data_IF_759846829237
#
_entry.id   IF_759846829237
#
_cell.length_a   1.000
_cell.length_b   1.000
_cell.length_c   1.000
_cell.angle_alpha   90.00
_cell.angle_beta   90.00
_cell.angle_gamma   90.00
#
_symmetry.space_group_name_H-M   'P 1'
#
loop_
_entity.id
_entity.type
_entity.pdbx_description
1 polymer ?
#
# COMPACT_ATOMS: atom_id res chain seq x y z
N UNK A 1 22.38 4.29 7.76
CA UNK A 1 21.16 2.89 7.85
C UNK A 1 19.80 3.70 8.14
N UNK A 2 19.68 4.29 9.34
CA UNK A 2 18.79 5.02 9.97
C UNK A 2 18.39 6.45 9.14
N UNK A 3 19.54 6.98 9.23
CA UNK A 3 19.22 8.51 7.91
C UNK A 3 19.12 8.46 6.71
N UNK A 4 19.50 7.23 6.49
CA UNK A 4 19.03 6.80 4.95
C UNK A 4 17.64 6.58 4.72
N UNK A 5 17.07 5.63 5.61
CA UNK A 5 15.96 5.17 5.50
C UNK A 5 14.56 6.19 5.51
N UNK A 6 15.31 6.91 6.56
CA UNK A 6 14.08 8.22 6.89
C UNK A 6 14.30 9.15 5.34
N UNK A 7 15.33 8.97 4.95
CA UNK A 7 15.72 9.82 3.67
C UNK A 7 14.87 9.26 2.75
N UNK A 8 15.16 7.90 2.36
CA UNK A 8 14.57 7.04 1.60
C UNK A 8 12.28 7.15 1.54
N UNK A 9 11.78 6.99 3.21
CA UNK A 9 10.71 7.10 3.48
C UNK A 9 9.94 8.64 2.73
N UNK A 10 11.16 9.89 2.90
CA UNK A 10 10.73 11.07 2.51
C UNK A 10 10.15 11.28 0.91
N UNK A 11 11.47 10.64 0.44
CA UNK A 11 11.40 10.28 -1.32
C UNK A 11 10.24 9.56 -2.09
N UNK A 12 9.79 8.41 -0.59
CA UNK A 12 8.59 7.88 -1.44
C UNK A 12 7.83 8.70 -1.36
N UNK A 13 7.79 9.37 -0.09
CA UNK A 13 6.39 10.07 0.53
C UNK A 13 5.97 11.12 -0.63
N UNK A 14 7.29 12.00 -1.14
CA UNK A 14 6.75 12.90 -2.19
C UNK A 14 6.54 12.52 -3.59
N UNK A 15 6.84 11.40 -3.66
CA UNK A 15 7.11 10.65 -5.15
C UNK A 15 5.53 10.51 -5.31
N UNK A 16 4.99 9.55 -4.26
CA UNK A 16 3.45 9.38 -4.20
C UNK A 16 2.55 10.30 -3.99
N UNK A 17 2.94 10.86 -2.92
CA UNK A 17 2.19 12.58 -3.17
C UNK A 17 1.50 13.39 -4.43
N UNK A 18 2.31 13.20 -5.26
CA UNK A 18 2.38 13.81 -6.79
C UNK A 18 1.24 12.96 -7.58
N UNK A 19 0.92 11.50 -7.18
CA UNK A 19 -0.05 10.72 -7.62
C UNK A 19 -1.53 10.67 -7.28
N UNK A 20 -1.37 12.06 -6.09
CA UNK A 20 -3.07 11.97 -5.71
C UNK A 20 -3.15 13.45 -6.46
N UNK A 21 -5.11 14.03 -6.56
CA UNK A 21 -5.56 14.38 -6.81
C UNK A 21 -5.30 15.82 -5.81
N UNK A 22 -5.52 17.18 -5.77
CA UNK A 22 -6.17 17.96 -4.56
C UNK A 22 -7.55 17.19 -4.24
N UNK A 23 -7.63 17.25 -2.38
CA UNK A 23 -8.69 16.65 -2.09
C UNK A 23 -9.05 15.12 -2.59
N UNK A 24 -8.10 14.67 -2.33
CA UNK A 24 -8.15 12.56 -2.35
C UNK A 24 -8.61 12.54 -0.81
N UNK A 25 -9.39 11.35 -1.25
CA UNK A 25 -9.83 10.17 -0.09
C UNK A 25 -9.15 9.07 -0.52
N UNK A 26 -8.47 8.76 0.76
CA UNK A 26 -7.46 7.81 0.27
C UNK A 26 -7.65 6.73 1.28
N UNK A 27 -7.97 5.31 1.03
CA UNK A 27 -8.06 4.18 1.85
C UNK A 27 -6.57 3.85 1.98
N UNK A 28 -6.42 2.96 3.16
CA UNK A 28 -5.16 2.15 3.20
C UNK A 28 -5.53 1.13 4.15
N UNK A 29 -4.62 -0.13 4.28
CA UNK A 29 -4.90 -1.22 4.56
C UNK A 29 -3.51 -1.42 6.01
N UNK A 30 -3.29 -2.03 6.79
CA UNK A 30 -2.58 -2.27 7.64
C UNK A 30 -1.67 -0.99 8.09
N UNK A 31 -0.56 -1.61 8.52
CA UNK A 31 0.28 -0.13 8.62
C UNK A 31 1.41 -0.04 7.97
N UNK A 32 2.13 0.93 7.69
CA UNK A 32 3.19 1.28 6.73
C UNK A 32 3.49 2.78 7.12
N UNK A 33 3.69 3.33 8.36
CA UNK A 33 3.99 4.72 9.14
C UNK A 33 5.06 3.98 9.43
N UNK A 34 5.10 5.73 10.41
CA UNK A 34 6.48 5.90 11.23
C UNK A 34 6.60 4.75 12.16
N UNK A 35 5.94 4.17 12.76
CA UNK A 35 5.77 3.07 13.42
C UNK A 35 6.08 1.64 13.03
N UNK A 36 5.98 1.09 11.61
CA UNK A 36 6.83 0.29 11.20
C UNK A 36 7.84 0.59 10.61
N UNK A 37 8.01 1.64 10.12
CA UNK A 37 9.49 2.22 9.72
C UNK A 37 10.60 2.94 10.34
N UNK A 38 11.49 3.60 9.58
CA UNK A 38 12.58 4.42 10.39
C UNK A 38 11.49 6.34 10.32
N UNK A 39 11.09 6.65 11.02
CA UNK A 39 10.46 7.91 11.64
C UNK A 39 9.48 8.68 10.42
N UNK A 40 9.33 7.84 9.38
CA UNK A 40 8.49 8.44 8.42
C UNK A 40 7.17 8.11 8.07
N UNK A 41 7.59 6.72 7.75
CA UNK A 41 6.88 5.61 6.60
C UNK A 41 6.59 5.60 5.16
N UNK A 42 6.14 4.52 4.07
CA UNK A 42 5.80 4.26 3.32
C UNK A 42 4.71 4.60 2.73
N UNK A 43 3.51 3.84 2.77
CA UNK A 43 2.40 4.41 2.30
C UNK A 43 1.89 5.77 3.38
N UNK A 44 2.01 5.15 4.95
CA UNK A 44 1.48 6.90 5.39
C UNK A 44 2.35 8.51 5.11
N UNK A 45 3.53 7.82 4.77
CA UNK A 45 4.84 8.66 4.35
C UNK A 45 4.02 9.68 2.84
N UNK A 46 3.16 8.48 1.82
CA UNK A 46 2.79 9.43 0.77
C UNK A 46 1.49 10.57 1.22
N UNK A 47 0.93 9.81 2.11
CA UNK A 47 -0.38 10.34 3.07
C UNK A 47 -0.21 11.92 3.68
N UNK A 48 0.90 11.59 4.54
CA UNK A 48 2.00 13.32 4.96
C UNK A 48 2.29 14.07 4.60
N UNK A 49 2.71 13.81 3.13
CA UNK A 49 3.70 14.58 2.08
C UNK A 49 2.28 15.17 1.32
N UNK A 50 1.18 13.73 0.95
CA UNK A 50 -0.19 14.83 0.54
C UNK A 50 -0.75 15.68 1.27
N UNK A 51 -0.63 15.57 2.40
CA UNK A 51 -1.39 16.40 3.18
C UNK A 51 -1.25 17.64 3.80
N UNK A 52 0.65 17.65 3.61
CA UNK A 52 1.02 19.14 3.98
C UNK A 52 0.63 20.04 2.36
N UNK A 53 0.70 19.09 1.25
CA UNK A 53 0.36 19.74 0.18
C UNK A 53 -1.17 19.94 0.02
N UNK A 54 -1.71 20.00 0.72
CA UNK A 54 -3.61 20.09 1.06
C UNK A 54 -4.10 19.29 -0.24
N UNK A 55 -3.38 17.90 -0.60
CA UNK A 55 -4.26 16.95 -1.86
C UNK A 55 -5.02 16.30 -0.52
N UNK A 56 -4.94 15.90 0.46
CA UNK A 56 -5.64 14.64 1.27
C UNK A 56 -7.00 15.71 2.08
N UNK A 57 -7.90 14.89 1.50
CA UNK A 57 -9.44 15.10 2.26
C UNK A 57 -9.11 14.15 3.48
N UNK A 58 -9.36 13.17 3.43
CA UNK A 58 -9.51 12.11 4.20
C UNK A 58 -8.89 10.87 4.06
N UNK A 59 -8.14 10.30 5.59
CA UNK A 59 -7.80 8.89 5.17
C UNK A 59 -9.36 8.18 5.20
N UNK A 60 -9.18 6.56 4.72
CA UNK A 60 -10.34 5.41 5.18
C UNK A 60 -9.17 4.25 5.59
N UNK A 61 -9.13 4.31 7.17
CA UNK A 61 -8.39 3.33 7.65
C UNK A 61 -8.89 1.81 8.07
N UNK A 62 -8.34 0.65 6.73
CA UNK A 62 -9.07 -0.42 7.10
C UNK A 62 -8.63 -1.14 8.36
N UNK A 63 -9.34 -1.70 9.84
CA UNK A 63 -8.90 -2.23 10.67
C UNK A 63 -7.66 -3.09 11.13
N UNK A 64 -7.89 -4.05 9.66
CA UNK A 64 -6.81 -4.99 9.34
C UNK A 64 -6.62 -6.49 10.54
N UNK A 65 -7.98 -6.76 10.45
CA UNK A 65 -7.88 -8.19 11.15
C UNK A 65 -6.70 -9.16 10.38
N UNK A 66 -6.33 -10.17 11.25
CA UNK A 66 -6.95 -10.69 12.76
C UNK A 66 -6.11 -8.91 14.34
N UNK A 67 -5.02 -8.99 13.64
CA UNK A 67 -4.12 -7.94 14.56
C UNK A 67 -4.26 -6.60 14.71
N UNK A 68 -5.29 -6.19 13.64
CA UNK A 68 -5.53 -4.63 14.16
C UNK A 68 -4.56 -3.74 14.11
N UNK A 69 -3.73 -3.65 12.72
CA UNK A 69 -2.34 -2.93 12.83
C UNK A 69 -3.08 -1.61 12.06
N UNK A 70 -4.31 -1.32 11.48
CA UNK A 70 -4.83 -0.33 11.31
C UNK A 70 -5.18 0.61 11.85
N UNK A 71 -6.20 -0.11 12.85
CA UNK A 71 -7.03 0.14 14.20
C UNK A 71 -6.12 0.63 15.24
N UNK A 72 -4.63 0.02 15.57
CA UNK A 72 -4.23 0.40 16.48
C UNK A 72 -2.78 1.61 15.82
N UNK A 73 -2.74 1.25 15.00
CA UNK A 73 -1.61 2.03 14.29
C UNK A 73 -1.85 2.82 13.72
N UNK A 74 -2.70 2.62 12.88
CA UNK A 74 -2.90 3.86 11.36
C UNK A 74 -3.36 4.98 11.71
N UNK A 75 -4.50 4.71 12.40
CA UNK A 75 -5.56 5.47 13.11
C UNK A 75 -5.38 6.51 14.34
N UNK A 76 -4.04 5.88 14.74
CA UNK A 76 -4.02 6.75 15.68
C UNK A 76 -2.72 7.38 15.26
N UNK A 77 -1.79 6.78 14.50
CA UNK A 77 -0.63 7.91 13.96
C UNK A 77 -1.03 9.01 12.82
N UNK A 78 -2.22 8.72 12.18
CA UNK A 78 -3.07 9.55 11.55
C UNK A 78 -3.96 11.00 12.46
N UNK A 79 -4.13 10.41 13.01
CA UNK A 79 -4.92 11.29 14.57
C UNK A 79 -3.64 12.30 14.81
N UNK A 80 -2.45 11.72 15.16
CA UNK A 80 -1.77 12.42 15.94
C UNK A 80 -1.17 13.37 15.10
N UNK A 81 -0.71 12.97 13.78
CA UNK A 81 -0.65 14.03 12.97
C UNK A 81 -1.50 15.10 12.10
N UNK A 82 -2.96 15.10 13.11
CA UNK A 82 -3.74 15.91 12.39
C UNK A 82 -4.51 15.81 10.97
N UNK A 83 -3.89 14.56 10.39
CA UNK A 83 -5.04 14.32 9.21
C UNK A 83 -6.37 13.37 9.39
N UNK A 84 -7.41 14.26 8.68
CA UNK A 84 -8.63 13.47 9.04
C UNK A 84 -8.58 11.51 8.74
N UNK A 85 -8.86 10.88 9.47
CA UNK A 85 -9.17 9.69 9.51
C UNK A 85 -10.37 8.86 9.84
N UNK A 86 -10.82 7.87 9.20
CA UNK A 86 -11.84 7.29 9.34
C UNK A 86 -11.99 5.92 8.96
N UNK A 87 -11.82 5.42 10.78
CA UNK A 87 -11.67 3.68 10.30
C UNK A 87 -12.94 2.94 9.90
N UNK A 88 -12.56 1.74 9.74
CA UNK A 88 -13.48 0.85 8.79
C UNK A 88 -13.23 -0.12 9.34
N UNK A 89 -13.97 -1.19 9.52
CA UNK A 89 -14.06 -2.51 9.14
C UNK A 89 -13.58 -3.02 7.83
N UNK A 90 -12.50 -4.07 7.70
CA UNK A 90 -12.32 -4.41 6.53
C UNK A 90 -13.40 -4.95 5.21
N UNK A 91 -14.23 -5.49 5.99
CA UNK A 91 -15.41 -5.62 5.23
C UNK A 91 -16.26 -4.54 4.75
N UNK A 92 -15.69 -3.27 5.22
CA UNK A 92 -16.71 -2.02 4.72
C UNK A 92 -16.11 -1.30 3.39
N UNK A 93 -14.59 -1.56 2.94
CA UNK A 93 -13.89 -1.46 1.94
C UNK A 93 -14.52 -1.24 0.89
N UNK A 94 -15.29 -2.58 0.54
CA UNK A 94 -16.44 -2.76 -1.01
C UNK A 94 -17.72 -1.07 -0.97
N UNK A 95 -18.21 -1.02 0.37
CA UNK A 95 -19.27 -0.01 0.83
C UNK A 95 -18.37 1.17 0.35
N UNK A 96 -17.47 1.70 1.13
CA UNK A 96 -17.12 2.54 0.93
C UNK A 96 -16.42 3.17 -0.72
N UNK A 97 -16.20 1.69 -1.52
CA UNK A 97 -15.36 1.89 -2.37
C UNK A 97 -17.16 2.32 -3.34
N UNK A 98 -17.71 1.86 -3.27
CA UNK A 98 -19.45 2.13 -4.51
C UNK A 98 -19.66 3.13 -3.77
N UNK A 99 -20.03 3.67 -2.75
CA UNK A 99 -20.67 4.68 -2.66
C UNK A 99 -19.55 6.28 -3.22
N UNK A 100 -18.79 6.02 -3.76
CA UNK A 100 -17.80 6.87 -3.88
C UNK A 100 -16.86 7.62 -2.86
N UNK A 101 -17.19 6.86 -1.58
CA UNK A 101 -15.54 7.56 -0.86
C UNK A 101 -14.56 7.65 -0.62
N UNK A 102 -13.90 6.81 -1.81
CA UNK A 102 -12.64 6.56 -1.74
C UNK A 102 -12.01 6.77 -3.55
N UNK A 103 -10.81 7.86 -3.32
CA UNK A 103 -10.31 7.92 -4.79
C UNK A 103 -9.51 7.61 -5.14
N UNK A 104 -7.95 6.63 -3.96
CA UNK A 104 -7.44 5.83 -4.32
C UNK A 104 -7.21 5.12 -3.20
N UNK A 105 -6.11 4.07 -3.04
CA UNK A 105 -5.86 3.21 -2.20
C UNK A 105 -4.37 3.79 -2.48
N UNK A 106 -3.71 3.28 -1.33
CA UNK A 106 -2.48 3.76 -0.89
C UNK A 106 -1.82 2.52 -0.14
N UNK A 107 -1.01 1.69 -0.10
CA UNK A 107 -0.72 0.43 0.99
C UNK A 107 0.75 -0.33 0.90
N UNK A 108 1.73 -0.24 1.84
CA UNK A 108 2.90 -0.92 1.47
C UNK A 108 3.21 -1.83 1.02
N UNK A 109 4.14 -2.55 1.22
CA UNK A 109 4.29 -4.34 0.57
C UNK A 109 5.51 -4.57 1.34
N UNK A 110 5.47 -5.81 2.05
CA UNK A 110 6.19 -6.48 2.20
C UNK A 110 7.57 -6.98 1.78
N UNK A 111 7.02 -7.65 0.63
CA UNK A 111 7.73 -7.68 -0.45
C UNK A 111 7.24 -8.01 -2.21
N UNK A 112 7.78 -7.48 -2.94
CA UNK A 112 7.86 -7.29 -4.76
C UNK A 112 8.45 -8.04 -5.20
N UNK A 113 8.11 -9.02 -6.08
CA UNK A 113 8.58 -9.94 -7.12
C UNK A 113 8.77 -9.60 -8.03
N UNK A 114 9.48 -10.07 -9.28
CA UNK A 114 10.55 -9.42 -10.46
C UNK A 114 9.28 -8.83 -11.33
N UNK A 115 8.23 -9.73 -11.44
CA UNK A 115 7.42 -9.02 -12.02
C UNK A 115 6.36 -8.21 -11.99
N UNK A 116 6.57 -7.24 -10.50
CA UNK A 116 5.90 -6.79 -10.26
C UNK A 116 4.51 -6.97 -9.13
N UNK A 117 4.12 -8.55 -8.57
CA UNK A 117 3.47 -9.06 -7.60
C UNK A 117 3.96 -8.41 -6.52
N UNK A 118 3.04 -8.49 -5.87
CA UNK A 118 2.95 -7.57 -4.63
C UNK A 118 2.69 -8.48 -2.96
N UNK A 119 3.25 -8.87 -2.28
CA UNK A 119 2.76 -9.16 -1.08
C UNK A 119 2.77 -8.13 0.27
N UNK A 120 1.77 -8.10 0.58
CA UNK A 120 1.24 -7.14 1.58
C UNK A 120 0.03 -7.88 2.70
N UNK A 121 -0.09 -7.51 3.73
CA UNK A 121 -0.85 -7.85 5.06
C UNK A 121 -2.11 -8.24 4.25
N UNK A 122 -2.65 -9.58 4.77
CA UNK A 122 -3.77 -10.01 4.44
C UNK A 122 -4.93 -9.55 4.42
N UNK A 123 -5.69 -9.31 3.16
CA UNK A 123 -6.84 -8.24 2.74
C UNK A 123 -6.50 -6.90 1.59
N UNK A 124 -4.93 -6.81 1.43
CA UNK A 124 -4.81 -6.31 0.10
C UNK A 124 -5.31 -6.49 -1.48
N UNK A 125 -5.14 -8.01 -1.33
CA UNK A 125 -5.76 -8.49 -2.39
C UNK A 125 -7.40 -8.47 -2.77
N UNK A 126 -7.86 -8.59 -1.55
CA UNK A 126 -8.93 -8.15 -1.63
C UNK A 126 -9.42 -7.28 -2.22
N UNK A 127 -8.82 -6.20 -1.33
CA UNK A 127 -8.88 -4.14 -1.74
C UNK A 127 -8.47 -3.46 -2.81
N UNK A 128 -7.35 -4.42 -3.58
CA UNK A 128 -7.03 -4.48 -5.08
C UNK A 128 -7.78 -4.72 -5.89
N UNK A 129 -8.51 -5.81 -5.79
CA UNK A 129 -9.86 -6.61 -6.37
C UNK A 129 -10.94 -5.78 -6.83
N UNK A 130 -11.39 -4.65 -5.22
CA UNK A 130 -12.35 -3.84 -5.47
C UNK A 130 -11.97 -2.60 -5.99
N UNK A 131 -10.59 -2.10 -5.60
CA UNK A 131 -10.31 -0.91 -6.21
C UNK A 131 -10.25 -0.82 -7.90
N UNK A 132 -9.64 -2.47 -8.23
CA UNK A 132 -10.01 -2.31 -9.51
C UNK A 132 -11.89 -2.71 -10.52
N UNK A 133 -12.38 -2.96 -9.70
CA UNK A 133 -13.58 -3.29 -9.88
C UNK A 133 -14.49 -1.69 -10.02
N UNK A 134 -14.21 -0.71 -8.85
CA UNK A 134 -14.49 0.52 -8.88
C UNK A 134 -13.83 1.15 -10.10
N UNK A 135 -13.01 1.24 -10.32
CA UNK A 135 -11.75 1.97 -11.18
C UNK A 135 -10.97 3.21 -10.26
N UNK A 136 -10.76 2.69 -9.37
CA UNK A 136 -9.65 3.57 -8.47
C UNK A 136 -8.29 3.17 -8.69
N UNK A 137 -7.32 3.77 -8.82
CA UNK A 137 -6.33 3.75 -8.64
C UNK A 137 -5.45 3.00 -7.48
N UNK A 138 -5.02 2.09 -6.95
CA UNK A 138 -4.27 1.41 -6.49
C UNK A 138 -2.23 1.64 -6.58
N UNK A 139 -1.61 2.58 -5.60
CA UNK A 139 -0.62 2.67 -5.39
C UNK A 139 0.28 2.02 -4.29
N UNK A 140 1.23 1.29 -4.16
CA UNK A 140 2.30 0.52 -3.58
C UNK A 140 3.42 0.84 -3.16
N UNK A 141 3.68 1.64 -1.81
CA UNK A 141 4.86 2.65 -1.30
C UNK A 141 5.74 1.85 -0.74
N UNK A 142 6.75 2.06 -1.11
CA UNK A 142 7.86 0.67 -0.62
C UNK A 142 9.63 1.06 -1.29
N UNK A 143 10.32 1.05 -0.21
CA UNK A 143 11.84 1.12 -0.63
C UNK A 143 12.10 0.08 -2.05
N UNK A 144 13.40 0.88 -2.54
CA UNK A 144 13.48 -0.12 -3.61
C UNK A 144 14.48 -1.16 -2.87
N UNK A 145 14.99 -1.68 -1.91
CA UNK A 145 15.00 -3.15 -1.10
C UNK A 145 14.39 -4.06 -0.72
N UNK A 146 13.04 -3.12 -1.05
CA UNK A 146 11.98 -4.62 -0.62
C UNK A 146 11.18 -5.46 -2.22
N UNK A 147 11.91 -4.82 -3.07
CA UNK A 147 11.89 -5.33 -4.73
C UNK A 147 13.15 -6.38 -4.76
N UNK A 148 12.67 -8.15 -4.93
CA UNK A 148 13.26 -9.37 -4.68
C UNK A 148 13.11 -9.36 -6.07
N UNK A 149 14.39 -9.29 -7.38
CA UNK A 149 14.57 -9.64 -8.48
C UNK A 149 15.06 -10.79 -8.64
N UNK A 150 15.31 -12.18 -7.40
CA UNK A 150 15.41 -13.52 -7.59
C UNK A 150 14.01 -13.82 -7.23
N UNK A 151 13.35 -13.52 -7.10
CA UNK A 151 11.66 -14.13 -6.61
C UNK A 151 10.95 -14.07 -8.01
N UNK A 152 10.75 -14.44 -9.30
CA UNK A 152 10.05 -14.46 -10.11
C UNK A 152 8.76 -13.91 -10.56
N UNK A 153 8.16 -14.67 -9.57
CA UNK A 153 6.60 -13.90 -9.48
C UNK A 153 6.19 -14.29 -7.69
N UNK A 154 4.91 -13.79 -7.63
CA UNK A 154 4.26 -14.03 -6.48
C UNK A 154 4.38 -15.54 -5.77
N UNK A 155 3.92 -16.30 -6.80
CA UNK A 155 3.74 -17.52 -6.57
C UNK A 155 5.02 -18.15 -5.66
N UNK A 156 5.64 -17.71 -6.03
CA UNK A 156 7.48 -17.79 -5.37
C UNK A 156 7.61 -17.37 -4.13
N UNK A 157 6.86 -16.37 -3.03
CA UNK A 157 6.99 -15.88 -2.16
C UNK A 157 6.27 -16.64 -1.41
N UNK A 158 6.72 -16.70 0.11
CA UNK A 158 6.44 -17.66 0.58
C UNK A 158 5.88 -16.83 2.15
N UNK A 159 4.54 -17.59 1.84
CA UNK A 159 3.53 -16.69 2.65
C UNK A 159 3.28 -17.59 4.53
N UNK A 160 3.95 -16.64 5.58
CA UNK A 160 3.71 -17.35 6.92
C UNK A 160 2.58 -17.32 7.05
N UNK A 161 2.09 -18.54 7.75
CA UNK A 161 0.86 -18.64 8.99
C UNK A 161 1.69 -18.40 10.21
N UNK A 162 0.14 -17.57 10.82
CA UNK A 162 0.40 -17.50 11.89
C UNK A 162 -0.19 -18.16 12.96
N UNK A 163 -0.31 -17.38 14.13
CA UNK A 163 -1.02 -18.32 15.28
C UNK A 163 -2.49 -18.13 15.15
N UNK A 164 -3.71 -19.24 15.19
CA UNK A 164 -4.84 -19.23 15.22
C UNK A 164 -5.45 -18.63 16.26
N UNK A 165 -4.97 -18.65 17.16
CA UNK A 165 -5.30 -17.31 18.62
C UNK A 165 -5.00 -15.94 18.08
N UNK A 166 -4.58 -15.58 16.81
CA UNK A 166 -5.20 -13.87 16.30
C UNK A 166 -6.65 -14.05 15.80
N UNK A 167 -6.80 -14.93 15.15
CA UNK A 167 -7.86 -14.76 14.49
C UNK A 167 -9.11 -15.31 15.89
N UNK A 168 -9.11 -16.25 16.17
CA UNK A 168 -10.11 -17.19 16.96
C UNK A 168 -9.44 -17.11 18.45
N UNK A 169 -9.37 -16.54 19.55
CA UNK A 169 -8.53 -16.19 20.78
C UNK A 169 -8.94 -17.43 21.51
N UNK A 170 -10.51 -17.84 21.61
CA UNK A 170 -10.88 -18.74 22.41
C UNK A 170 -11.33 -20.10 21.21
N UNK A 171 -10.57 -21.39 21.49
CA UNK A 171 -10.54 -22.10 20.41
C UNK A 171 -11.94 -22.83 20.62
N UNK A 172 -12.25 -23.60 19.01
CA UNK A 172 -13.66 -24.03 19.29
C UNK A 172 -13.66 -25.66 18.51
N UNK A 173 -14.11 -26.46 19.44
CA UNK A 173 -13.82 -27.54 19.04
C UNK A 173 -14.41 -28.15 17.12
N UNK A 174 -13.52 -28.90 16.73
CA UNK A 174 -13.74 -28.86 14.99
C UNK A 174 -13.95 -28.04 14.25
N UNK A 175 -13.63 -26.51 14.69
CA UNK A 175 -13.39 -25.26 13.92
C UNK A 175 -11.61 -25.05 13.39
N UNK A 176 -11.16 -25.06 12.36
CA UNK A 176 -10.09 -24.85 11.87
C UNK A 176 -9.97 -23.47 11.54
N UNK A 177 -8.78 -22.50 11.44
CA UNK A 177 -8.68 -21.43 11.60
C UNK A 177 -7.24 -21.61 10.32
N UNK A 178 -7.66 -20.59 9.26
CA UNK A 178 -6.28 -20.37 7.80
C UNK A 178 -5.96 -19.02 8.64
N UNK A 179 -4.67 -18.58 8.52
CA UNK A 179 -4.58 -17.49 9.70
C UNK A 179 -3.03 -16.91 8.61
N UNK A 180 -3.01 -16.89 6.69
CA UNK A 180 -1.98 -16.15 6.86
C UNK A 180 -1.76 -15.04 6.85
N UNK A 181 -0.16 -14.68 7.02
CA UNK A 181 -0.37 -12.80 7.20
C UNK A 181 0.42 -12.23 6.22
N UNK A 182 0.28 -12.55 4.97
CA UNK A 182 0.21 -11.79 3.66
C UNK A 182 -0.69 -12.45 2.69
N UNK A 183 -1.34 -11.99 1.93
CA UNK A 183 -1.36 -12.25 0.53
C UNK A 183 -0.59 -11.62 -0.64
N UNK A 184 -1.20 -11.86 -1.75
CA UNK A 184 0.01 -11.90 -3.09
C UNK A 184 -1.48 -10.96 -4.04
N UNK A 185 -0.63 -9.58 -4.32
CA UNK A 185 -1.95 -8.99 -4.94
C UNK A 185 -1.04 -9.15 -6.50
N UNK A 186 -2.10 -9.36 -7.30
CA UNK A 186 -0.83 -9.65 -8.85
C UNK A 186 -0.63 -8.00 -9.74
N UNK A 187 0.49 -8.18 -10.26
CA UNK A 187 0.58 -6.84 -11.08
C UNK A 187 -0.57 -6.29 -11.83
N UNK A 188 -0.98 -6.66 -12.14
CA UNK A 188 -1.84 -6.52 -13.12
C UNK A 188 -3.19 -5.26 -12.30
N UNK A 189 -3.85 -6.11 -10.98
CA UNK A 189 -4.28 -5.10 -10.34
C UNK A 189 -3.52 -3.11 -9.36
N UNK A 190 -2.31 -3.56 -9.73
CA UNK A 190 -1.49 -2.74 -9.18
C UNK A 190 -1.19 -1.05 -10.26
N UNK A 191 -1.55 0.05 -9.70
CA UNK A 191 -1.61 0.79 -10.53
C UNK A 191 0.07 1.37 -11.22
N UNK A 192 0.68 1.68 -9.82
CA UNK A 192 2.10 1.54 -9.78
C UNK A 192 2.75 1.49 -8.73
N UNK A 193 4.23 0.82 -8.79
CA UNK A 193 4.99 1.05 -7.20
C UNK A 193 5.51 2.12 -6.99
N UNK A 194 5.55 2.71 -5.85
CA UNK A 194 6.54 4.20 -5.64
C UNK A 194 7.02 3.81 -4.83
N UNK A 195 8.25 4.48 -5.24
CA UNK A 195 9.93 3.83 -4.36
C UNK A 195 10.74 4.81 -3.93
N UNK A 196 11.81 5.55 -3.44
CA UNK A 196 12.35 6.29 -3.42
C UNK A 196 12.90 7.14 -4.83
N UNK A 197 13.11 6.62 -5.57
CA UNK A 197 13.72 6.18 -7.36
C UNK A 197 12.24 7.11 -7.57
N UNK A 198 11.53 6.91 -7.63
CA UNK A 198 10.06 7.49 -8.31
C UNK A 198 8.89 6.65 -8.38
N UNK A 199 8.01 7.04 -9.42
CA UNK A 199 7.07 5.76 -9.72
C UNK A 199 6.67 4.96 -10.65
N UNK A 200 7.09 3.71 -10.33
CA UNK A 200 6.67 3.36 -11.75
C UNK A 200 5.86 1.96 -11.90
N UNK A 201 5.66 1.45 -13.35
CA UNK A 201 4.76 0.81 -13.95
C UNK A 201 5.44 -0.81 -12.93
N UNK A 202 4.11 -1.50 -12.44
CA UNK A 202 4.42 -3.10 -12.19
C UNK A 202 5.78 -3.96 -12.95
N UNK A 203 5.25 -3.77 -14.27
CA UNK A 203 6.62 -4.59 -15.11
C UNK A 203 7.57 -4.02 -15.60
N UNK A 204 7.82 -2.41 -15.04
CA UNK A 204 8.98 -2.08 -15.23
C UNK A 204 10.04 -1.66 -13.72
N UNK A 205 9.68 -2.35 -12.45
CA UNK A 205 10.04 -2.55 -11.65
C UNK A 205 12.01 -2.42 -11.41
N UNK A 206 12.26 -3.38 -12.11
CA UNK A 206 13.92 -3.30 -12.36
C UNK A 206 14.13 -2.30 -13.02
N UNK A 207 13.43 -0.71 -13.11
CA UNK A 207 14.47 -0.09 -13.55
C UNK A 207 13.99 0.94 -12.02
N UNK A 208 13.17 0.34 -11.15
CA UNK A 208 12.79 1.09 -9.78
C UNK A 208 14.27 0.94 -9.18
N UNK A 209 14.85 -0.58 -9.46
CA UNK A 209 15.84 -0.83 -8.82
C UNK A 209 17.45 -0.15 -9.02
N UNK A 210 17.48 -0.36 -10.58
CA UNK A 210 18.52 0.05 -11.33
C UNK A 210 19.02 1.74 -11.05
N UNK A 211 17.66 2.66 -10.96
CA UNK A 211 17.35 3.82 -10.73
C UNK A 211 17.73 4.83 -8.95
N UNK A 212 17.88 3.62 -7.99
CA UNK A 212 18.24 3.88 -6.78
C UNK A 212 19.68 3.05 -6.67
N UNK A 213 20.54 2.61 -7.02
CA UNK A 213 21.63 1.93 -7.17
C UNK A 213 22.83 2.80 -7.28
N UNK A 214 23.49 2.96 -6.55
CA UNK A 214 24.69 4.04 -6.88
C UNK A 214 25.31 4.03 -7.65
N UNK A 215 25.26 5.39 -8.22
CA UNK A 215 25.20 5.75 -9.80
C UNK A 215 24.46 5.37 -10.94
N UNK A 216 23.12 5.25 -10.63
CA UNK A 216 22.00 4.84 -11.14
C UNK A 216 21.80 6.44 -12.23
N UNK A 217 20.76 5.96 -13.17
CA UNK A 217 20.47 7.34 -13.73
C UNK A 217 19.44 7.77 -13.25
N UNK A 218 19.33 9.65 -13.38
CA UNK A 218 18.33 10.10 -13.02
C UNK A 218 16.69 9.73 -13.10
N UNK A 219 15.56 9.24 -12.38
CA UNK A 219 14.15 8.99 -12.99
C UNK A 219 13.83 10.03 -13.67
N UNK A 220 12.82 9.90 -14.91
CA UNK A 220 12.59 10.64 -15.87
C UNK A 220 11.24 10.84 -15.57
N UNK A 221 10.67 11.72 -15.35
CA UNK A 221 8.79 12.38 -14.72
C UNK A 221 7.95 11.03 -15.57
N UNK A 222 7.16 9.93 -15.60
CA UNK A 222 6.37 9.46 -15.71
C UNK A 222 5.19 10.48 -16.68
N UNK A 223 4.97 10.37 -17.99
CA UNK A 223 3.77 11.24 -18.40
C UNK A 223 2.42 10.92 -17.53
N UNK A 224 1.33 11.52 -17.67
CA UNK A 224 0.58 10.86 -16.53
C UNK A 224 -0.98 10.49 -17.75
N UNK A 225 -0.64 8.81 -17.45
CA UNK A 225 -1.68 7.90 -18.03
C UNK A 225 -3.12 8.42 -17.08
N UNK A 226 -3.60 9.16 -17.94
CA UNK A 226 -5.44 8.80 -17.86
C UNK A 226 -5.45 7.63 -17.64
N UNK A 227 -6.39 6.54 -16.66
CA UNK A 227 -7.00 5.41 -17.36
C UNK A 227 -7.93 5.73 -18.73
N UNK A 228 -8.33 4.48 -19.53
CA UNK A 228 -9.33 4.90 -20.20
C UNK A 228 -10.47 4.38 -19.64
N UNK A 229 -11.53 5.47 -19.86
CA UNK A 229 -12.91 5.23 -19.35
C UNK A 229 -13.25 3.60 -19.76
N UNK A 230 -13.76 2.44 -18.87
CA UNK A 230 -14.61 1.27 -19.54
C UNK A 230 -16.46 1.81 -20.17
N UNK A 231 -15.96 1.50 -21.21
CA UNK A 231 -17.86 1.88 -22.06
C UNK A 231 -18.35 0.54 -20.70
N UNK A 232 -19.49 1.40 -20.17
CA UNK A 232 -20.45 0.67 -19.75
C UNK A 232 -21.45 -0.18 -20.78
N UNK A 233 -21.54 -1.07 -21.23
CA UNK A 233 -22.20 -2.23 -21.19
C UNK A 233 -23.44 -2.87 -20.76
#
# INVERSE_FOLDING_TARGET
>A
MEAEDEAANRAIGANGASLLAPGSRVLTHCNAGSLATAFYGTALGVVYAAAEQGRVARVYADETRPVGQGARLTAWELSRAGVPVTLLCDSMAASAMAQGLVDAVVVGADRIAANGDVANKVGTYGVAVLARHHGIPLYVAAPSTTIDLACPDGSAIPIEQRAAAEVLPEPIDGVEVWNPAFDVTPAALVTAIVTEGGAFAPGAIADAVAVTAPGGPRPVPSPSTSPEPIERS
#
